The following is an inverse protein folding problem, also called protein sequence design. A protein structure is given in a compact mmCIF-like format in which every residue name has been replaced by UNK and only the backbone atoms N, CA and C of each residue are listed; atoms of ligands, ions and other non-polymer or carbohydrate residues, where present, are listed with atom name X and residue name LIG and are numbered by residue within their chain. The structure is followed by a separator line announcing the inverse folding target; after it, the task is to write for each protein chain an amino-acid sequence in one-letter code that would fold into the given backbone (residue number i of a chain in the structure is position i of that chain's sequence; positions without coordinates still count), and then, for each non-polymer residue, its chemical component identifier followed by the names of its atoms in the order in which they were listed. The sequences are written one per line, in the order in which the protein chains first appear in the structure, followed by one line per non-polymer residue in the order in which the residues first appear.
data_IF_567289176423
#
_entry.id   IF_567289176423
#
_cell.length_a   1.000
_cell.length_b   1.000
_cell.length_c   1.000
_cell.angle_alpha   90.00
_cell.angle_beta   90.00
_cell.angle_gamma   90.00
#
_symmetry.space_group_name_H-M   'P 1'
#
loop_
_entity.id
_entity.type
_entity.pdbx_description
1 polymer ?
#
# COMPACT_ATOMS: atom_id res chain seq x y z
N UNK A 1 11.28 60.67 -35.24
CA UNK A 1 11.49 59.87 -34.06
C UNK A 1 10.13 59.43 -33.42
N UNK A 2 9.58 58.87 -33.54
CA UNK A 2 8.23 58.43 -32.93
C UNK A 2 7.98 57.53 -31.97
N UNK A 3 7.68 58.27 -31.00
CA UNK A 3 7.07 57.66 -30.12
C UNK A 3 6.60 56.65 -29.62
N UNK A 4 6.85 55.62 -28.82
CA UNK A 4 5.78 54.25 -29.07
C UNK A 4 4.54 54.40 -28.13
N UNK A 5 3.10 54.05 -29.12
CA UNK A 5 2.05 54.16 -28.41
C UNK A 5 1.89 53.55 -27.16
N UNK A 6 1.22 54.47 -25.98
CA UNK A 6 1.28 53.70 -24.67
C UNK A 6 -0.11 52.32 -24.65
N UNK A 7 -0.46 51.81 -26.08
CA UNK A 7 -1.16 50.75 -26.15
C UNK A 7 -0.21 49.62 -26.07
N UNK A 8 0.68 49.44 -26.43
CA UNK A 8 1.34 48.53 -26.33
C UNK A 8 2.02 48.11 -25.25
N UNK A 9 2.51 49.03 -24.01
CA UNK A 9 3.16 48.88 -23.15
C UNK A 9 1.76 48.33 -22.41
N UNK A 10 0.69 48.88 -22.55
CA UNK A 10 -0.53 47.93 -21.59
C UNK A 10 -0.55 46.54 -21.85
N UNK A 11 -0.38 46.11 -23.32
CA UNK A 11 -0.92 44.74 -24.09
C UNK A 11 0.39 43.51 -23.33
N UNK A 12 1.44 44.02 -23.26
CA UNK A 12 2.64 43.22 -22.18
C UNK A 12 2.41 43.16 -21.39
N UNK A 13 2.31 44.09 -20.84
CA UNK A 13 1.71 44.26 -19.45
C UNK A 13 0.25 42.97 -18.53
N UNK A 14 -0.50 42.94 -19.74
CA UNK A 14 -1.46 41.77 -18.94
C UNK A 14 -1.24 40.76 -19.61
N UNK A 15 -0.09 40.16 -20.60
CA UNK A 15 0.38 39.28 -20.73
C UNK A 15 1.25 38.60 -19.65
N UNK A 16 1.88 39.50 -18.89
CA UNK A 16 2.80 39.13 -17.51
C UNK A 16 2.03 39.50 -16.35
N UNK A 17 0.81 39.58 -16.48
CA UNK A 17 -0.41 39.19 -15.28
C UNK A 17 -0.91 37.77 -15.72
N UNK A 18 -1.30 37.82 -16.90
CA UNK A 18 -1.51 36.18 -17.13
C UNK A 18 -0.64 35.00 -17.40
N UNK A 19 0.66 35.15 -17.06
CA UNK A 19 1.56 33.61 -17.14
C UNK A 19 1.76 33.69 -15.47
N UNK A 20 1.47 34.50 -14.97
CA UNK A 20 1.03 34.56 -13.16
C UNK A 20 0.45 33.73 -12.66
N UNK A 21 -0.88 33.27 -13.54
CA UNK A 21 -1.54 31.96 -13.18
C UNK A 21 -0.59 30.91 -13.05
N UNK A 22 0.40 30.97 -12.42
CA UNK A 22 1.28 30.08 -11.14
C UNK A 22 0.09 28.62 -11.27
N UNK A 23 0.22 27.66 -12.10
CA UNK A 23 -0.65 26.92 -11.94
C UNK A 23 -0.89 26.62 -10.59
N UNK A 24 -1.93 26.51 -9.82
CA UNK A 24 -1.51 27.00 -8.44
C UNK A 24 -1.40 24.80 -7.95
N UNK A 25 0.25 24.64 -7.93
CA UNK A 25 0.37 23.42 -7.68
C UNK A 25 -0.59 23.06 -6.44
N UNK A 26 -1.31 21.73 -7.37
CA UNK A 26 -2.74 21.46 -6.31
C UNK A 26 -1.56 20.94 -5.28
N UNK A 27 -1.35 21.33 -3.90
CA UNK A 27 -0.42 20.72 -3.41
C UNK A 27 -0.21 19.11 -3.35
N UNK A 28 1.09 19.26 -3.31
CA UNK A 28 0.99 17.70 -3.74
C UNK A 28 1.10 16.42 -2.97
N UNK A 29 1.10 15.55 -3.18
CA UNK A 29 1.47 14.56 -1.62
C UNK A 29 3.37 14.45 -2.01
N UNK A 30 3.58 14.15 -0.89
CA UNK A 30 4.89 14.38 -0.94
C UNK A 30 5.50 12.36 0.04
N UNK A 31 6.59 11.99 -0.77
CA UNK A 31 7.04 10.77 -0.61
C UNK A 31 8.32 11.22 0.06
N UNK A 32 8.71 10.39 0.91
CA UNK A 32 10.10 10.07 1.63
C UNK A 32 10.42 8.58 1.99
N UNK A 33 11.91 8.28 1.13
CA UNK A 33 12.22 7.28 2.09
C UNK A 33 12.14 7.07 3.67
N UNK A 34 12.37 6.32 4.24
CA UNK A 34 12.04 5.69 5.75
C UNK A 34 14.00 5.94 5.71
N UNK A 35 14.60 6.34 7.07
CA UNK A 35 15.51 5.82 7.58
C UNK A 35 15.98 4.73 7.55
N UNK A 36 17.34 4.52 7.50
CA UNK A 36 17.84 2.76 7.23
C UNK A 36 18.29 2.04 8.70
N UNK A 37 17.12 1.43 9.04
CA UNK A 37 17.32 0.38 10.12
C UNK A 37 18.78 0.47 10.69
N UNK A 38 18.66 0.99 11.92
CA UNK A 38 20.26 0.52 12.78
C UNK A 38 20.32 -1.12 13.26
N UNK A 39 19.63 -1.98 13.04
CA UNK A 39 19.70 -3.06 13.66
C UNK A 39 19.87 -4.24 12.56
N UNK A 40 19.54 -5.78 12.71
CA UNK A 40 18.74 -6.50 11.90
C UNK A 40 18.01 -6.80 11.14
N UNK A 41 16.80 -6.22 11.93
CA UNK A 41 15.20 -5.89 11.17
C UNK A 41 14.90 -4.35 11.33
N UNK A 42 14.53 -4.14 10.16
CA UNK A 42 13.26 -2.98 9.95
C UNK A 42 12.59 -2.57 8.47
N UNK A 43 11.96 -2.00 8.70
CA UNK A 43 11.32 -1.63 7.13
C UNK A 43 12.23 -1.03 6.07
N UNK A 44 11.70 -1.79 4.79
CA UNK A 44 12.38 -1.18 3.50
C UNK A 44 10.92 -0.48 3.23
N UNK A 45 10.80 0.88 3.59
CA UNK A 45 9.17 1.93 2.52
C UNK A 45 9.43 3.37 2.87
N UNK A 46 8.66 3.89 3.01
CA UNK A 46 8.50 5.38 2.52
C UNK A 46 7.58 5.73 3.30
N UNK A 47 7.87 7.34 3.67
CA UNK A 47 6.93 8.11 4.61
C UNK A 47 5.96 8.59 3.03
N UNK A 48 4.23 8.86 3.43
CA UNK A 48 3.50 9.84 2.37
C UNK A 48 2.83 10.72 3.65
N UNK A 49 2.84 12.24 3.09
CA UNK A 49 2.57 12.96 3.44
C UNK A 49 1.15 13.80 2.61
N UNK A 50 0.52 14.25 2.75
CA UNK A 50 -0.85 15.34 2.23
C UNK A 50 -0.69 16.53 2.75
N UNK A 51 -1.40 17.33 2.07
CA UNK A 51 -1.16 19.10 3.07
C UNK A 51 -2.50 19.12 3.76
N UNK A 52 -3.37 18.39 4.25
CA UNK A 52 -4.59 18.09 4.77
C UNK A 52 -3.90 17.15 5.83
N UNK A 53 -3.08 16.37 6.01
CA UNK A 53 -2.82 15.26 6.93
C UNK A 53 -2.11 15.76 8.15
N UNK A 54 -2.47 15.67 9.29
CA UNK A 54 -1.54 15.44 10.61
C UNK A 54 -1.05 14.39 10.47
N UNK A 55 0.82 14.92 10.59
CA UNK A 55 1.73 13.38 10.72
C UNK A 55 1.71 12.95 9.35
N UNK A 56 1.88 11.56 8.91
CA UNK A 56 2.23 10.86 8.21
C UNK A 56 1.79 9.64 8.14
N UNK A 57 1.54 8.49 7.13
CA UNK A 57 1.80 7.20 6.61
C UNK A 57 2.27 6.82 6.46
N UNK A 58 3.02 5.73 7.08
CA UNK A 58 4.38 4.49 6.23
C UNK A 58 3.82 3.37 5.88
N UNK A 59 4.68 3.06 4.33
CA UNK A 59 4.18 2.01 3.66
C UNK A 59 5.72 0.71 3.59
N UNK A 60 5.13 -0.01 4.45
CA UNK A 60 6.49 -1.05 4.53
C UNK A 60 6.69 -2.01 3.26
N UNK A 61 7.13 -1.99 2.66
CA UNK A 61 7.10 -1.85 0.92
C UNK A 61 8.61 -2.44 0.27
N UNK A 62 8.70 -4.11 0.65
CA UNK A 62 7.91 -5.26 1.18
C UNK A 62 7.68 -5.34 2.89
N UNK A 63 6.90 -5.43 3.58
CA UNK A 63 6.98 -5.93 4.73
C UNK A 63 7.46 -7.25 4.91
N UNK A 64 6.82 -8.24 3.73
CA UNK A 64 7.28 -9.44 3.87
C UNK A 64 7.90 -9.93 2.65
N UNK A 65 8.75 -10.49 1.78
CA UNK A 65 8.98 -11.99 0.67
C UNK A 65 9.27 -13.23 0.89
N UNK A 66 8.12 -14.04 0.64
CA UNK A 66 7.91 -15.01 1.20
C UNK A 66 7.59 -16.52 -0.25
N UNK A 67 8.17 -17.50 0.04
CA UNK A 67 7.73 -18.62 -1.11
C UNK A 67 7.71 -19.83 -0.42
N UNK A 68 7.94 -20.62 -1.30
CA UNK A 68 7.75 -22.39 -0.83
C UNK A 68 9.01 -22.90 0.12
N UNK A 69 10.52 -22.12 -0.32
CA UNK A 69 11.37 -22.80 0.20
C UNK A 69 11.89 -22.04 1.40
N UNK A 70 10.60 -20.77 1.75
CA UNK A 70 11.32 -20.66 3.00
C UNK A 70 10.55 -18.40 2.81
N UNK A 71 11.33 -17.85 3.73
CA UNK A 71 10.81 -16.56 3.98
C UNK A 71 12.17 -15.84 3.40
N UNK A 72 12.64 -14.71 1.91
CA UNK A 72 13.54 -14.17 1.79
C UNK A 72 13.69 -12.80 2.45
N UNK A 73 12.70 -12.43 2.72
CA UNK A 73 12.77 -10.96 3.61
C UNK A 73 11.78 -11.18 4.25
N UNK A 74 12.08 -10.42 6.03
CA UNK A 74 10.69 -9.61 6.55
C UNK A 74 11.68 -8.67 7.79
N UNK A 75 10.71 -7.66 7.57
CA UNK A 75 11.49 -6.50 8.41
C UNK A 75 10.89 -6.22 9.56
N UNK A 76 10.95 -7.71 10.47
CA UNK A 76 10.86 -7.44 11.78
C UNK A 76 10.85 -9.07 12.11
N UNK A 77 11.31 -9.03 13.77
CA UNK A 77 11.62 -10.63 14.10
C UNK A 77 10.71 -10.94 14.54
N UNK A 78 10.37 -12.57 13.94
CA UNK A 78 9.62 -13.31 14.42
C UNK A 78 10.11 -14.39 14.57
N UNK A 79 9.96 -15.10 15.62
CA UNK A 79 11.11 -16.37 15.92
C UNK A 79 10.19 -17.58 14.87
N UNK A 80 8.89 -17.83 14.36
CA UNK A 80 7.98 -18.47 13.75
C UNK A 80 8.19 -18.78 11.89
N UNK A 81 8.84 -16.59 11.58
CA UNK A 81 9.22 -16.41 10.31
C UNK A 81 10.87 -16.05 10.35
N UNK A 82 11.91 -16.79 9.82
CA UNK A 82 12.72 -16.65 10.34
C UNK A 82 13.43 -16.62 8.58
N UNK A 83 13.69 -15.56 8.35
CA UNK A 83 14.07 -14.83 6.93
C UNK A 83 15.54 -16.12 6.46
N UNK A 84 15.43 -16.56 5.51
CA UNK A 84 16.69 -17.45 4.77
C UNK A 84 18.19 -17.29 5.16
N UNK A 85 18.61 -15.53 5.45
CA UNK A 85 19.59 -14.82 5.40
C UNK A 85 19.24 -13.34 6.38
N UNK A 86 20.13 -12.90 6.73
CA UNK A 86 20.36 -11.59 7.23
C UNK A 86 20.37 -10.42 6.30
N UNK A 87 19.94 -9.36 6.38
CA UNK A 87 20.29 -7.95 5.38
C UNK A 87 21.46 -7.70 6.36
N UNK A 88 22.04 -7.45 5.17
CA UNK A 88 23.60 -6.85 5.93
C UNK A 88 23.84 -5.43 5.66
N UNK A 89 23.39 -4.60 4.32
CA UNK A 89 23.07 -3.93 4.21
C UNK A 89 21.47 -3.04 3.17
N UNK A 90 20.68 -2.11 4.21
CA UNK A 90 19.59 -2.10 3.50
C UNK A 90 20.07 -1.00 2.54
N UNK A 91 19.18 -1.31 1.04
CA UNK A 91 19.24 -0.24 0.06
C UNK A 91 19.28 1.09 0.25
N UNK A 92 19.68 2.11 -0.87
CA UNK A 92 19.80 2.97 -1.01
C UNK A 92 18.73 3.16 -2.06
N UNK A 93 17.86 4.23 -1.70
CA UNK A 93 16.74 4.72 -2.41
C UNK A 93 17.11 6.06 -3.63
N UNK A 94 16.97 5.81 -4.55
CA UNK A 94 17.09 6.61 -5.87
C UNK A 94 15.92 7.46 -5.50
N UNK A 95 16.14 8.77 -5.88
CA UNK A 95 15.15 10.23 -5.66
C UNK A 95 15.43 11.17 -6.91
N UNK A 96 14.36 11.10 -7.52
CA UNK A 96 13.96 11.79 -8.83
C UNK A 96 13.46 13.23 -8.13
N UNK A 97 14.38 14.03 -8.57
CA UNK A 97 14.08 15.81 -7.53
C UNK A 97 13.52 16.38 -8.09
N UNK A 98 13.10 16.32 -9.05
CA UNK A 98 11.66 16.93 -10.69
C UNK A 98 10.42 16.68 -10.25
N UNK A 99 10.25 14.80 -10.09
CA UNK A 99 9.17 14.37 -9.94
C UNK A 99 8.62 13.72 -8.94
N UNK A 100 9.42 13.48 -7.68
CA UNK A 100 9.34 13.33 -6.58
C UNK A 100 9.25 11.56 -6.48
N UNK A 101 9.29 11.30 -7.50
CA UNK A 101 9.48 9.31 -7.43
C UNK A 101 10.66 9.31 -6.98
N UNK A 102 10.55 8.09 -6.47
CA UNK A 102 11.86 7.53 -6.28
C UNK A 102 11.65 5.64 -5.77
N UNK A 103 12.92 4.95 -6.33
CA UNK A 103 12.61 3.50 -6.25
C UNK A 103 14.46 2.92 -5.47
N UNK A 104 14.01 1.88 -5.30
CA UNK A 104 15.22 0.81 -4.64
C UNK A 104 15.43 -0.47 -5.03
N UNK A 105 16.50 -1.06 -4.98
CA UNK A 105 16.27 -2.24 -5.29
C UNK A 105 17.38 -3.24 -4.75
N UNK A 106 17.24 -4.23 -4.02
CA UNK A 106 17.73 -5.64 -3.45
C UNK A 106 18.06 -6.75 -3.75
N UNK A 107 19.37 -7.48 -3.91
CA UNK A 107 19.58 -8.71 -4.16
C UNK A 107 19.97 -9.33 -2.89
N UNK A 108 19.64 -10.63 -2.79
CA UNK A 108 19.97 -11.48 -1.53
C UNK A 108 21.37 -12.06 -2.29
N UNK A 109 21.68 -12.51 -1.22
CA UNK A 109 23.09 -13.64 -1.35
C UNK A 109 22.61 -14.90 -2.12
N UNK A 110 21.42 -15.39 -2.09
CA UNK A 110 20.97 -16.55 -3.51
C UNK A 110 20.68 -15.60 -4.90
N UNK A 111 20.79 -14.77 -5.26
CA UNK A 111 20.19 -13.39 -6.38
C UNK A 111 19.27 -13.38 -6.59
N UNK A 112 17.98 -13.65 -5.55
CA UNK A 112 16.88 -13.11 -5.55
C UNK A 112 16.75 -11.66 -5.65
N UNK A 113 16.65 -11.03 -6.43
CA UNK A 113 16.44 -9.60 -6.79
C UNK A 113 15.10 -8.49 -6.09
N UNK A 114 14.56 -8.12 -5.54
CA UNK A 114 13.53 -7.35 -5.09
C UNK A 114 13.42 -5.67 -5.15
N UNK A 115 12.34 -5.11 -5.46
CA UNK A 115 12.54 -4.00 -5.17
C UNK A 115 10.83 -3.07 -5.31
N UNK A 116 10.79 -1.55 -5.86
CA UNK A 116 9.87 -0.92 -6.33
C UNK A 116 10.08 0.44 -6.51
N UNK A 117 8.96 0.95 -7.78
CA UNK A 117 8.90 2.26 -7.92
C UNK A 117 7.75 2.84 -7.61
N UNK A 118 7.83 4.15 -7.20
CA UNK A 118 6.69 4.51 -6.24
C UNK A 118 6.72 6.09 -6.87
N UNK A 119 5.79 6.41 -7.46
CA UNK A 119 5.25 7.49 -8.19
C UNK A 119 3.86 8.59 -7.51
N UNK A 120 4.28 9.78 -6.97
CA UNK A 120 3.24 10.27 -6.45
C UNK A 120 2.42 11.55 -7.38
N UNK A 121 1.40 11.11 -7.05
CA UNK A 121 0.43 12.40 -7.79
C UNK A 121 -0.34 13.38 -6.87
N UNK A 122 -1.53 13.65 -7.50
CA UNK A 122 -2.51 14.76 -6.37
C UNK A 122 -2.92 14.13 -5.40
N UNK A 123 -3.48 13.10 -5.55
CA UNK A 123 -4.55 12.73 -4.58
C UNK A 123 -4.14 10.83 -4.68
N UNK A 124 -3.18 10.37 -5.01
CA UNK A 124 -2.58 9.55 -4.95
C UNK A 124 -1.50 8.95 -5.42
N UNK A 125 -0.82 7.66 -4.81
CA UNK A 125 0.64 7.18 -4.87
C UNK A 125 0.64 5.92 -5.78
N UNK A 126 1.06 6.01 -7.07
CA UNK A 126 1.80 4.69 -7.74
C UNK A 126 2.42 3.85 -7.77
N UNK A 127 2.24 2.81 -7.49
CA UNK A 127 3.29 1.52 -7.15
C UNK A 127 3.44 0.69 -7.94
N UNK A 128 4.34 0.01 -8.31
CA UNK A 128 5.13 -0.98 -8.91
C UNK A 128 6.17 -2.05 -8.11
N UNK A 129 5.43 -3.36 -7.32
CA UNK A 129 6.97 -4.16 -6.96
C UNK A 129 7.11 -4.95 -7.62
N UNK A 130 8.22 -5.90 -7.79
CA UNK A 130 8.79 -6.66 -8.40
C UNK A 130 9.50 -7.76 -7.68
N UNK A 131 9.76 -8.55 -8.51
CA UNK A 131 11.03 -9.92 -7.85
C UNK A 131 10.89 -10.46 -8.67
N UNK A 132 12.63 -10.31 -9.33
CA UNK A 132 13.67 -10.91 -9.99
C UNK A 132 13.79 -12.29 -9.98
N UNK A 133 14.31 -13.31 -10.48
CA UNK A 133 15.13 -14.12 -10.28
C UNK A 133 16.50 -14.57 -11.20
N UNK A 134 17.43 -14.25 -10.45
CA UNK A 134 18.50 -14.50 -10.97
C UNK A 134 19.46 -15.77 -11.01
N UNK A 135 18.83 -16.42 -9.80
CA UNK A 135 19.46 -17.86 -9.21
C UNK A 135 19.30 -18.57 -10.64
N UNK A 136 19.72 -19.61 -10.48
CA UNK A 136 19.57 -20.98 -11.26
C UNK A 136 18.39 -21.91 -11.01
N UNK A 137 17.43 -21.85 -9.80
CA UNK A 137 16.12 -22.24 -9.09
C UNK A 137 15.21 -22.10 -9.26
N UNK A 138 14.04 -22.43 -9.06
CA UNK A 138 12.44 -22.48 -9.79
C UNK A 138 12.27 -21.53 -8.04
N UNK A 139 11.59 -20.64 -8.46
CA UNK A 139 10.97 -20.16 -7.34
C UNK A 139 9.40 -20.29 -7.28
N UNK A 140 8.87 -20.80 -6.32
CA UNK A 140 7.64 -21.11 -6.07
C UNK A 140 6.98 -20.72 -5.17
N UNK A 141 5.28 -20.03 -5.65
CA UNK A 141 4.43 -19.73 -4.47
C UNK A 141 5.12 -18.03 -3.96
N UNK A 142 5.61 -17.52 -4.89
CA UNK A 142 6.23 -16.11 -4.33
C UNK A 142 5.23 -15.40 -4.02
N UNK A 143 5.02 -14.91 -2.86
CA UNK A 143 4.27 -13.52 -2.94
C UNK A 143 5.19 -12.45 -1.61
N UNK A 144 4.97 -11.11 -2.08
CA UNK A 144 5.15 -9.71 -1.21
C UNK A 144 4.22 -9.70 -0.22
N UNK A 145 4.30 -9.76 1.08
CA UNK A 145 3.31 -8.57 2.11
C UNK A 145 3.57 -7.21 2.14
N UNK A 146 2.73 -6.51 1.72
CA UNK A 146 3.08 -5.14 1.78
C UNK A 146 1.97 -4.26 2.87
N UNK A 147 2.39 -3.19 3.80
CA UNK A 147 1.38 -2.75 4.46
C UNK A 147 1.39 -1.59 4.83
N UNK A 148 0.42 -1.25 4.95
CA UNK A 148 0.55 0.97 4.83
C UNK A 148 -0.36 0.82 6.60
N UNK A 149 0.97 1.37 7.01
CA UNK A 149 1.05 1.54 8.49
C UNK A 149 -0.07 3.16 8.47
N UNK A 150 -0.61 3.35 9.88
CA UNK A 150 -1.22 4.56 10.20
C UNK A 150 -1.05 4.88 11.38
N UNK A 151 -0.46 4.44 11.77
CA UNK A 151 -0.37 4.99 13.30
C UNK A 151 0.39 6.62 13.71
N UNK A 152 1.22 6.86 12.27
CA UNK A 152 2.24 8.01 12.47
C UNK A 152 1.18 9.41 11.84
N UNK A 153 -0.01 9.11 12.15
CA UNK A 153 -0.26 10.32 11.41
C UNK A 153 -2.29 10.09 12.44
N UNK A 154 -2.38 11.16 12.84
CA UNK A 154 -3.06 11.64 13.92
C UNK A 154 -4.44 11.50 13.74
N UNK A 155 -4.78 11.63 12.01
CA UNK A 155 -6.11 11.29 11.68
C UNK A 155 -6.76 10.01 10.75
N UNK A 156 -5.70 8.96 10.97
CA UNK A 156 -5.91 7.48 11.14
C UNK A 156 -5.03 6.87 11.83
N UNK A 157 -4.77 7.01 13.25
CA UNK A 157 -4.31 6.52 14.27
C UNK A 157 -4.95 5.81 15.34
N UNK A 158 -6.00 5.77 15.55
CA UNK A 158 -7.14 5.37 15.93
C UNK A 158 -7.03 3.78 16.09
N UNK A 159 -6.61 3.33 17.16
CA UNK A 159 -6.61 1.99 17.71
C UNK A 159 -8.23 0.86 18.01
N UNK A 160 -7.95 -0.04 17.91
CA UNK A 160 -9.13 -0.57 18.47
C UNK A 160 -10.78 -0.47 17.83
N UNK A 161 -10.72 0.15 16.83
CA UNK A 161 -11.83 0.45 16.04
C UNK A 161 -11.70 0.05 14.44
N UNK A 162 -13.04 -0.32 14.50
CA UNK A 162 -13.02 -0.95 12.98
C UNK A 162 -14.51 0.05 12.19
N UNK A 163 -14.69 0.76 13.05
CA UNK A 163 -15.79 1.44 12.17
C UNK A 163 -15.84 2.81 11.36
N UNK A 164 -14.47 2.91 11.05
CA UNK A 164 -13.94 3.64 10.61
C UNK A 164 -13.03 3.46 8.94
N UNK A 165 -13.02 1.65 9.12
CA UNK A 165 -12.27 1.18 8.34
C UNK A 165 -13.41 0.04 6.99
N UNK A 166 -13.06 0.42 5.89
CA UNK A 166 -14.18 -0.13 4.89
C UNK A 166 -13.95 -1.02 3.93
N UNK A 167 -14.84 -1.81 3.58
CA UNK A 167 -14.80 -2.49 2.45
C UNK A 167 -15.48 -2.63 1.41
N UNK A 168 -15.32 -3.17 0.33
CA UNK A 168 -17.02 -3.63 -0.83
C UNK A 168 -17.34 -4.54 -0.38
N UNK A 169 -18.64 -4.77 -0.05
CA UNK A 169 -19.45 -6.65 0.26
C UNK A 169 -20.57 -6.34 -0.59
N UNK A 170 -21.22 -7.55 -0.89
CA UNK A 170 -22.49 -7.42 -1.18
C UNK A 170 -22.76 -6.03 -2.39
N UNK A 171 -22.07 -6.08 -3.02
CA UNK A 171 -22.09 -4.42 -4.24
C UNK A 171 -22.18 -3.18 -2.87
N UNK A 172 -21.89 -3.24 -1.59
CA UNK A 172 -22.16 -2.21 -1.10
C UNK A 172 -20.64 -1.49 -0.02
N UNK A 173 -20.21 -0.53 0.30
CA UNK A 173 -19.51 -0.20 0.95
C UNK A 173 -19.95 -0.27 2.52
N UNK A 174 -18.60 -1.29 3.09
CA UNK A 174 -19.79 -1.38 4.65
C UNK A 174 -18.16 -0.96 5.57
N UNK A 175 -18.76 -0.68 6.75
CA UNK A 175 -17.50 -0.76 7.84
C UNK A 175 -17.03 -2.20 7.80
N UNK A 176 -15.90 -2.53 9.04
CA UNK A 176 -15.18 -3.29 9.34
C UNK A 176 -16.44 -3.91 10.75
N UNK A 177 -16.95 -2.81 11.06
CA UNK A 177 -18.02 -3.01 12.26
C UNK A 177 -18.65 -3.77 12.28
N UNK A 178 -19.34 -4.10 10.69
CA UNK A 178 -20.59 -5.20 10.35
C UNK A 178 -20.18 -5.94 9.98
N UNK A 179 -18.94 -6.37 9.75
CA UNK A 179 -18.58 -7.87 9.53
C UNK A 179 -18.66 -8.65 10.96
N UNK A 180 -18.98 -10.07 10.53
CA UNK A 180 -19.21 -11.17 11.52
C UNK A 180 -18.04 -12.56 11.40
N UNK A 181 -17.61 -12.56 12.21
CA UNK A 181 -17.50 -12.47 13.53
C UNK A 181 -17.10 -11.00 13.77
N UNK A 182 -18.08 -10.00 15.11
CA UNK A 182 -17.43 -8.90 15.16
C UNK A 182 -16.42 -8.95 16.84
N UNK A 183 -15.35 -8.12 16.82
CA UNK A 183 -14.70 -8.02 17.83
C UNK A 183 -15.62 -8.66 19.48
N UNK A 184 -16.61 -7.86 19.39
CA UNK A 184 -17.09 -8.09 20.50
C UNK A 184 -17.67 -9.54 20.30
N UNK A 185 -17.93 -10.08 19.55
CA UNK A 185 -18.23 -11.59 19.63
C UNK A 185 -17.13 -12.45 19.62
N UNK A 186 -15.67 -12.08 19.24
CA UNK A 186 -14.74 -12.56 19.76
C UNK A 186 -13.91 -12.44 21.20
N UNK A 187 -14.40 -11.49 21.78
CA UNK A 187 -14.65 -10.85 23.04
C UNK A 187 -12.93 -10.78 23.04
N UNK A 188 -12.03 -9.85 21.93
CA UNK A 188 -11.04 -9.38 21.72
C UNK A 188 -10.91 -8.34 20.54
N UNK A 189 -9.79 -7.45 20.40
CA UNK A 189 -9.26 -6.54 19.47
C UNK A 189 -9.70 -7.08 18.31
N UNK A 190 -9.88 -6.35 17.20
CA UNK A 190 -9.62 -6.86 15.61
C UNK A 190 -8.47 -6.85 15.14
N UNK A 191 -8.23 -8.10 14.77
CA UNK A 191 -7.60 -8.72 14.16
C UNK A 191 -8.08 -9.13 12.47
N UNK A 192 -7.96 -8.81 11.42
CA UNK A 192 -9.22 -9.43 10.40
C UNK A 192 -8.37 -9.88 9.07
N UNK A 193 -9.39 -11.18 9.05
CA UNK A 193 -8.41 -11.54 7.82
C UNK A 193 -9.79 -11.06 7.20
N UNK A 194 -9.72 -10.75 5.50
CA UNK A 194 -11.29 -10.25 5.02
C UNK A 194 -10.85 -11.23 3.82
N UNK A 195 -11.50 -12.22 3.44
CA UNK A 195 -11.22 -13.40 1.92
C UNK A 195 -12.05 -12.33 1.13
N UNK A 196 -10.99 -12.27 -0.29
CA UNK A 196 -11.70 -11.92 -1.50
C UNK A 196 -12.69 -12.56 -2.29
N UNK A 197 -13.78 -12.55 -2.49
CA UNK A 197 -14.68 -13.19 -2.77
C UNK A 197 -14.43 -14.10 -4.27
N UNK A 198 -14.65 -15.32 -4.46
CA UNK A 198 -14.29 -16.33 -5.43
C UNK A 198 -12.91 -17.08 -4.95
N UNK A 199 -12.53 -16.74 -3.57
CA UNK A 199 -10.96 -17.27 -3.23
C UNK A 199 -11.40 -18.23 -2.52
N UNK A 200 -10.68 -19.72 -2.58
CA UNK A 200 -11.20 -20.32 -1.51
C UNK A 200 -10.05 -21.12 -0.84
N UNK A 201 -8.97 -21.49 -0.99
CA UNK A 201 -7.65 -22.07 -0.52
C UNK A 201 -6.61 -21.00 -0.53
N UNK A 202 -6.77 -19.73 0.12
CA UNK A 202 -5.78 -19.05 0.62
C UNK A 202 -4.20 -19.73 1.96
N UNK A 203 -3.76 -18.98 2.18
CA UNK A 203 -3.28 -19.06 2.71
C UNK A 203 -2.22 -17.66 3.34
N UNK A 204 -1.77 -17.34 4.17
CA UNK A 204 -1.58 -16.43 4.08
C UNK A 204 0.38 -16.55 4.30
N UNK A 205 1.34 -15.34 5.05
CA UNK A 205 2.54 -15.22 5.07
C UNK A 205 2.90 -16.61 6.30
N UNK A 206 4.02 -17.32 5.89
CA UNK A 206 4.30 -18.52 6.32
C UNK A 206 3.56 -19.34 6.33
N UNK A 207 2.51 -19.96 4.85
CA UNK A 207 1.96 -21.11 4.84
C UNK A 207 0.64 -20.99 6.08
N UNK A 208 0.40 -20.36 6.84
CA UNK A 208 -0.87 -20.11 7.57
C UNK A 208 -2.19 -20.07 6.59
N UNK A 209 -2.84 -21.19 6.60
CA UNK A 209 -3.82 -21.62 6.20
C UNK A 209 -5.12 -21.07 6.86
N UNK A 210 -6.00 -20.37 5.93
CA UNK A 210 -6.76 -19.15 6.16
C UNK A 210 -7.87 -20.46 5.86
N UNK A 211 -8.46 -20.92 7.28
CA UNK A 211 -9.59 -21.47 7.39
C UNK A 211 -11.19 -20.97 6.95
N UNK A 212 -12.18 -21.68 6.94
CA UNK A 212 -13.95 -21.56 7.03
C UNK A 212 -14.11 -20.11 7.14
N UNK A 213 -14.98 -19.73 7.05
CA UNK A 213 -15.66 -18.40 7.67
C UNK A 213 -16.17 -18.18 9.28
N UNK A 214 -15.62 -17.35 9.74
CA UNK A 214 -15.48 -16.82 11.27
C UNK A 214 -14.20 -18.09 12.01
N UNK A 215 -13.25 -19.01 11.50
CA UNK A 215 -12.77 -19.60 12.11
C UNK A 215 -11.11 -18.59 13.00
N UNK A 216 -10.34 -18.92 13.78
CA UNK A 216 -9.56 -18.11 14.18
C UNK A 216 -8.04 -18.51 13.10
N UNK A 217 -7.40 -17.77 13.26
CA UNK A 217 -5.94 -18.02 12.54
C UNK A 217 -5.00 -17.60 13.76
N UNK A 218 -4.63 -18.09 14.93
CA UNK A 218 -3.82 -17.73 15.45
C UNK A 218 -4.75 -16.60 16.46
N UNK A 219 -4.05 -15.04 16.61
CA UNK A 219 -4.45 -13.80 16.95
C UNK A 219 -5.58 -13.33 16.27
N UNK A 220 -6.00 -13.44 14.75
CA UNK A 220 -6.10 -13.60 13.74
C UNK A 220 -8.09 -13.81 13.87
N UNK A 221 -8.84 -13.65 12.53
CA UNK A 221 -9.79 -14.66 12.31
C UNK A 221 -10.18 -13.99 10.66
N UNK A 222 -11.24 -15.21 10.37
CA UNK A 222 -11.59 -14.83 9.02
C UNK A 222 -13.12 -14.45 9.02
N UNK A 223 -12.96 -12.76 8.46
CA UNK A 223 -14.93 -12.72 8.42
C UNK A 223 -15.74 -13.06 7.52
N UNK A 224 -17.13 -13.54 7.51
CA UNK A 224 -17.60 -14.37 7.18
C UNK A 224 -18.60 -13.63 5.48
N UNK A 225 -18.11 -11.99 5.79
CA UNK A 225 -18.17 -11.38 4.46
C UNK A 225 -16.76 -11.42 3.81
N UNK A 226 -17.44 -11.36 2.63
CA UNK A 226 -15.82 -11.66 1.30
C UNK A 226 -16.41 -9.84 0.49
N UNK A 227 -14.97 -9.45 0.55
CA UNK A 227 -15.18 -8.70 -0.08
C UNK A 227 -15.11 -8.57 -1.92
N UNK A 228 -15.54 -7.65 -2.32
CA UNK A 228 -16.16 -7.59 -3.86
C UNK A 228 -15.13 -7.37 -4.58
N UNK A 229 -14.39 -6.44 -4.17
CA UNK A 229 -13.05 -5.76 -5.03
C UNK A 229 -11.39 -5.78 -4.08
N UNK A 230 -10.35 -5.42 -4.16
CA UNK A 230 -8.76 -5.29 -4.24
C UNK A 230 -8.54 -4.20 -3.13
N UNK A 231 -9.68 -3.98 -2.45
CA UNK A 231 -9.00 -2.65 -2.15
C UNK A 231 -9.80 -2.56 -0.44
N UNK A 232 -9.06 -1.67 0.23
CA UNK A 232 -9.64 -1.46 1.83
C UNK A 232 -9.17 0.15 1.90
N UNK A 233 -10.22 0.54 2.72
CA UNK A 233 -10.16 2.12 3.00
C UNK A 233 -10.44 2.61 4.19
N UNK A 234 -9.86 3.85 5.06
CA UNK A 234 -9.97 4.51 5.59
C UNK A 234 -10.31 5.58 6.25
N UNK A 235 -11.40 6.36 6.91
CA UNK A 235 -11.66 7.21 6.75
C UNK A 235 -10.91 8.28 7.76
N UNK A 236 -10.80 9.36 7.51
CA UNK A 236 -9.84 10.48 8.34
C UNK A 236 -10.95 10.43 9.85
N UNK A 237 -10.01 10.56 11.11
CA UNK A 237 -11.24 11.29 11.77
C UNK A 237 -12.50 12.24 11.88
N UNK A 238 -11.53 13.77 11.20
CA UNK A 238 -12.63 14.41 10.86
C UNK A 238 -13.93 14.04 9.50
N UNK A 239 -13.59 13.11 8.61
CA UNK A 239 -14.51 12.09 8.14
C UNK A 239 -14.34 13.35 6.51
N UNK A 240 -13.27 14.23 6.47
CA UNK A 240 -13.47 14.91 5.27
C UNK A 240 -12.63 14.23 3.96
N UNK A 241 -11.58 13.14 4.83
CA UNK A 241 -10.73 12.46 3.90
C UNK A 241 -10.74 11.23 4.00
N UNK A 242 -9.97 10.40 3.10
CA UNK A 242 -9.90 8.98 3.65
C UNK A 242 -8.83 8.70 2.85
N UNK A 243 -7.86 7.53 3.37
CA UNK A 243 -6.66 6.79 2.80
C UNK A 243 -7.39 5.49 2.20
N UNK A 244 -6.70 5.00 1.04
CA UNK A 244 -6.93 3.34 0.94
C UNK A 244 -6.00 3.14 0.12
N UNK A 245 -5.74 1.45 0.24
CA UNK A 245 -4.36 0.55 -0.88
C UNK A 245 -5.68 -0.09 -1.71
N UNK A 246 -4.69 -0.49 -2.95
CA UNK A 246 -5.24 -1.20 -3.44
C UNK A 246 -4.23 -2.01 -4.60
N UNK A 247 -4.57 -3.46 -4.98
CA UNK A 247 -3.82 -3.91 -5.86
C UNK A 247 -4.31 -5.15 -6.79
N UNK A 248 -5.30 -4.68 -7.69
CA UNK A 248 -6.28 -4.75 -8.75
C UNK A 248 -5.85 -6.17 -9.49
N UNK A 249 -6.73 -7.44 -9.08
CA UNK A 249 -6.42 -8.41 -9.48
C UNK A 249 -5.62 -9.44 -9.10
N UNK A 250 -4.66 -8.98 -8.25
CA UNK A 250 -3.58 -9.90 -7.26
C UNK A 250 -3.40 -10.32 -5.96
N UNK A 251 -5.28 -10.21 -5.12
CA UNK A 251 -5.58 -9.79 -3.98
C UNK A 251 -6.35 -11.19 -4.01
N UNK A 252 -5.88 -12.21 -2.84
CA UNK A 252 -6.73 -13.55 -2.55
C UNK A 252 -7.11 -13.03 -0.91
N UNK A 253 -6.80 -12.37 -0.47
CA UNK A 253 -7.37 -11.62 0.72
C UNK A 253 -6.63 -10.33 1.25
N UNK A 254 -7.86 -9.46 2.03
CA UNK A 254 -7.43 -8.35 2.87
C UNK A 254 -7.33 -8.29 4.51
N UNK A 255 -6.41 -7.42 4.91
CA UNK A 255 -5.93 -7.94 6.07
C UNK A 255 -6.23 -6.41 6.66
N UNK A 256 -6.59 -6.48 8.13
CA UNK A 256 -6.79 -5.20 9.43
C UNK A 256 -6.21 -5.61 10.39
N UNK A 257 -5.15 -4.87 11.28
CA UNK A 257 -4.95 -4.88 12.38
C UNK A 257 -5.09 -3.42 13.14
N UNK A 258 -6.28 -3.84 14.38
CA UNK A 258 -6.50 -2.70 14.62
C UNK A 258 -5.52 -2.62 15.95
N UNK A 259 -4.64 -3.57 16.21
CA UNK A 259 -3.74 -2.95 17.29
C UNK A 259 -2.38 -2.41 17.02
N UNK A 260 -2.15 -2.52 15.72
CA UNK A 260 -1.30 -1.90 15.33
C UNK A 260 -2.02 -0.76 13.61
N UNK A 261 -2.58 -0.01 14.03
CA UNK A 261 -3.37 0.26 12.54
C UNK A 261 -3.05 0.20 11.45
N UNK A 262 -3.28 -0.66 10.65
CA UNK A 262 -2.69 -0.77 9.12
C UNK A 262 -3.87 -1.49 8.28
N UNK A 263 -3.76 -1.55 6.90
CA UNK A 263 -4.32 -1.81 6.11
C UNK A 263 -3.63 -2.80 5.63
N UNK A 264 -3.94 -4.02 4.94
CA UNK A 264 -3.45 -4.58 3.83
C UNK A 264 -4.43 -5.23 2.59
N UNK A 265 -4.25 -4.68 1.56
CA UNK A 265 -4.34 -5.23 0.07
C UNK A 265 -3.59 -5.29 -0.71
N UNK A 266 -2.48 -5.59 0.21
CA UNK A 266 -1.05 -5.89 -1.17
C UNK A 266 -1.38 -7.67 -1.67
N UNK A 267 -0.57 -7.83 -2.43
CA UNK A 267 -0.33 -8.95 -3.53
C UNK A 267 -0.52 -10.19 -2.45
N UNK A 268 -1.38 -11.50 -3.06
CA UNK A 268 -1.46 -12.48 -1.92
C UNK A 268 -1.74 -13.34 -3.32
N UNK A 269 -1.80 -13.26 -4.58
CA UNK A 269 -1.54 -14.49 -5.22
C UNK A 269 -0.26 -15.00 -5.26
N UNK A 270 -0.25 -16.15 -5.32
CA UNK A 270 1.13 -16.57 -5.02
C UNK A 270 1.64 -17.00 -6.72
N UNK A 271 3.21 -16.72 -6.76
CA UNK A 271 3.51 -16.95 -8.36
C UNK A 271 4.42 -17.93 -8.31
N UNK A 272 4.69 -18.23 -9.69
CA UNK A 272 6.24 -19.50 -9.60
C UNK A 272 7.24 -18.63 -10.80
N UNK A 273 8.41 -18.21 -10.19
CA UNK A 273 9.13 -17.44 -11.04
C UNK A 273 10.37 -17.84 -11.58
N UNK A 274 10.45 -18.89 -13.12
CA UNK A 274 11.55 -18.98 -13.15
C UNK A 274 13.18 -18.82 -13.39
N UNK A 275 13.94 -19.06 -13.72
CA UNK A 275 15.43 -18.90 -13.58
C UNK A 275 14.98 -17.72 -14.89
N UNK A 276 15.51 -16.21 -14.43
CA UNK A 276 15.87 -15.28 -15.03
C UNK A 276 14.64 -14.73 -15.76
N UNK A 277 13.51 -14.70 -15.35
CA UNK A 277 11.85 -14.35 -14.73
C UNK A 277 11.72 -13.36 -13.67
N UNK A 278 11.26 -12.79 -14.26
CA UNK A 278 10.61 -11.54 -12.80
C UNK A 278 9.12 -11.76 -13.14
N UNK A 279 8.24 -11.28 -11.56
CA UNK A 279 7.20 -10.66 -11.88
C UNK A 279 7.06 -9.45 -11.08
N UNK A 280 5.69 -8.98 -11.92
CA UNK A 280 5.83 -7.24 -11.15
C UNK A 280 4.08 -7.70 -10.38
N UNK A 281 3.79 -6.64 -9.81
CA UNK A 281 2.72 -6.42 -9.07
C UNK A 281 2.56 -4.86 -8.93
N UNK A 282 1.31 -3.96 -9.81
CA UNK A 282 1.24 -2.77 -9.51
C UNK A 282 -0.34 -2.62 -8.59
N UNK A 283 0.57 -1.36 -8.12
CA UNK A 283 -0.61 -0.87 -6.92
C UNK A 283 -0.83 0.60 -6.53
N UNK A 284 -2.34 1.15 -5.94
CA UNK A 284 -2.39 2.54 -5.83
C UNK A 284 -2.68 2.60 -5.04
N UNK A 285 -1.93 4.00 -3.84
CA UNK A 285 -2.52 4.07 -2.22
C UNK A 285 -3.48 5.23 -2.93
N UNK A 286 -4.38 5.85 -2.41
CA UNK A 286 -5.47 7.18 -2.53
C UNK A 286 -5.38 7.59 -1.04
N UNK A 287 -4.99 8.66 -1.93
CA UNK A 287 -5.16 9.78 -0.37
C UNK A 287 -5.95 11.13 -1.01
N UNK A 288 -7.34 11.36 -0.74
CA UNK A 288 -8.41 11.86 -1.16
C UNK A 288 -9.77 12.45 -0.37
N UNK A 289 -10.35 13.03 -0.54
CA UNK A 289 -12.25 13.71 0.00
C UNK A 289 -12.54 12.32 -0.09
N UNK A 290 -12.98 12.50 1.37
CA UNK A 290 -13.93 11.04 1.47
C UNK A 290 -15.15 11.43 0.95
N UNK A 291 -14.69 10.59 -0.18
CA UNK A 291 -16.38 10.32 -1.26
C UNK A 291 -15.56 8.24 -1.78
N UNK A 292 -16.37 7.88 -0.62
CA UNK A 292 -15.63 6.27 -1.42
C UNK A 292 -16.77 5.80 -2.88
N UNK A 293 -17.68 6.54 -3.47
CA UNK A 293 -17.86 6.56 -4.55
C UNK A 293 -17.02 6.84 -5.87
N UNK A 294 -16.19 7.97 -5.81
CA UNK A 294 -15.28 8.45 -6.68
C UNK A 294 -14.29 7.42 -6.40
N UNK A 295 -13.85 6.92 -4.92
CA UNK A 295 -12.54 5.98 -4.84
C UNK A 295 -12.98 4.97 -5.51
N UNK A 296 -14.45 4.44 -5.54
CA UNK A 296 -14.46 3.25 -6.16
C UNK A 296 -14.65 2.80 -7.78
N UNK A 297 -15.00 4.48 -8.40
CA UNK A 297 -14.71 4.80 -9.83
C UNK A 297 -13.53 5.11 -10.45
N UNK A 298 -12.58 5.61 -9.30
CA UNK A 298 -11.13 5.97 -9.84
C UNK A 298 -10.63 4.63 -9.80
N UNK A 299 -10.92 3.51 -8.72
CA UNK A 299 -10.24 2.23 -8.87
C UNK A 299 -10.33 1.74 -9.62
N UNK A 300 -11.88 1.43 -10.36
CA UNK A 300 -12.41 0.58 -11.53
C UNK A 300 -11.16 1.23 -13.03
N UNK A 301 -11.39 2.61 -12.91
CA UNK A 301 -10.98 2.61 -13.89
C UNK A 301 -9.16 2.93 -14.15
N UNK A 302 -8.64 2.40 -12.80
CA UNK A 302 -7.02 2.01 -12.97
C UNK A 302 -6.56 0.99 -12.72
N UNK A 303 -7.55 -0.24 -13.15
CA UNK A 303 -7.47 -1.26 -13.13
C UNK A 303 -6.38 -1.62 -14.37
N UNK A 304 -5.09 -2.12 -14.36
CA UNK A 304 -4.07 -2.13 -15.61
C UNK A 304 -5.10 -3.87 -15.98
N UNK A 305 -4.66 -4.28 -17.00
CA UNK A 305 -5.09 -5.49 -17.40
C UNK A 305 -3.69 -6.62 -17.04
N UNK A 306 -3.72 -6.83 -16.57
CA UNK A 306 -2.13 -8.10 -16.00
C UNK A 306 -2.02 -8.95 -16.83
#
# INVERSE_FOLDING_TARGET
MMKPSVQKVLFILLLSLLSNFISAQNPELKITPLDKPAGEFGPIGFRITAPWMNGYIEMRYPETVDGDDGMYFIDHYRPDMLAHFKMEKYPDWTINQTGGEISYSYTTPEGIEFGGYVNPKSDEVNLEFFVKNHSDKIIKNISPQICLMLDKSDDFNKLKTTSDVFIWAGNKCIGLDKTTPTAANKGRDAQLVIPRKGFTNMQAVGKTKILGPGEDIGTWWRTNEESDEDIILRESRDKKHLVAVSWPGEVSFIIYNSLNPCIHAGPSIQFTIEPGRERHWYGIIYLMKNDPGELLKKYKNGKRNN
#
